data_IF_422859457503
#
_entry.id   IF_422859457503
#
_cell.length_a   1.000
_cell.length_b   1.000
_cell.length_c   1.000
_cell.angle_alpha   90.00
_cell.angle_beta   90.00
_cell.angle_gamma   90.00
#
_symmetry.space_group_name_H-M   'P 1'
#
loop_
_entity.id
_entity.type
_entity.pdbx_description
1 polymer ?
#
# COMPACT_ATOMS: atom_id res chain seq x y z
N UNK A 1 28.23 21.77 -5.41
CA UNK A 1 27.55 21.31 -4.42
C UNK A 1 27.10 22.09 -2.93
N UNK A 2 27.31 23.21 -3.30
CA UNK A 2 27.02 23.78 -1.71
C UNK A 2 25.19 24.17 -1.92
N UNK A 3 24.60 23.88 -2.87
CA UNK A 3 23.11 23.87 -2.61
C UNK A 3 22.41 22.93 -2.37
N UNK A 4 23.19 21.44 -2.25
CA UNK A 4 22.92 20.36 -1.27
C UNK A 4 22.86 20.50 0.12
N UNK A 5 23.88 21.28 0.27
CA UNK A 5 24.11 21.16 2.05
C UNK A 5 23.19 22.02 2.49
N UNK A 6 22.47 23.33 1.91
CA UNK A 6 21.42 24.34 2.70
C UNK A 6 20.37 23.13 2.72
N UNK A 7 20.20 22.01 2.27
CA UNK A 7 18.94 21.01 2.44
C UNK A 7 19.67 20.17 3.27
N UNK A 8 20.66 19.70 3.60
CA UNK A 8 21.08 18.44 4.28
C UNK A 8 21.10 19.39 5.69
N UNK A 9 21.64 20.71 5.77
CA UNK A 9 21.82 21.27 7.28
C UNK A 9 20.51 21.60 7.99
N UNK A 10 19.60 21.61 7.19
CA UNK A 10 18.31 21.61 7.79
C UNK A 10 17.54 20.49 7.84
N UNK A 11 18.14 19.41 7.40
CA UNK A 11 17.55 18.08 7.72
C UNK A 11 18.21 18.03 8.94
N UNK A 12 19.65 18.23 9.20
CA UNK A 12 20.54 18.05 10.79
C UNK A 12 19.66 18.68 11.36
N UNK A 13 19.30 20.09 11.58
CA UNK A 13 18.40 20.74 12.44
C UNK A 13 17.43 20.41 12.94
N UNK A 14 16.55 20.66 12.05
CA UNK A 14 15.15 19.64 12.05
C UNK A 14 15.54 18.17 12.97
N UNK A 15 16.27 17.21 12.94
CA UNK A 15 17.11 16.36 13.25
C UNK A 15 17.28 16.61 14.90
N UNK A 16 17.85 17.23 14.96
CA UNK A 16 18.40 17.84 16.27
C UNK A 16 17.43 18.42 17.40
N UNK A 17 16.56 19.18 16.95
CA UNK A 17 14.99 19.66 17.07
C UNK A 17 14.60 18.74 17.83
N UNK A 18 13.79 17.65 16.95
CA UNK A 18 13.43 16.82 17.44
C UNK A 18 14.09 15.61 18.54
N UNK A 19 15.44 15.42 18.64
CA UNK A 19 16.08 14.79 19.69
C UNK A 19 15.91 15.87 20.95
N UNK A 20 16.36 16.45 20.74
CA UNK A 20 16.08 17.42 21.91
C UNK A 20 14.58 17.59 22.95
N UNK A 21 13.87 18.17 21.92
CA UNK A 21 12.51 17.75 22.29
C UNK A 21 11.97 16.34 22.98
N UNK A 22 12.79 15.56 22.66
CA UNK A 22 12.39 14.64 22.97
C UNK A 22 13.33 13.37 24.00
N UNK A 23 14.71 14.13 24.49
CA UNK A 23 15.65 13.63 25.42
C UNK A 23 15.37 13.08 26.34
N UNK A 24 14.09 13.15 27.09
CA UNK A 24 13.82 12.57 28.57
C UNK A 24 13.26 10.72 28.03
N UNK A 25 12.93 10.72 26.75
CA UNK A 25 12.02 9.45 26.40
C UNK A 25 13.46 8.39 25.60
N UNK A 26 14.33 9.34 25.07
CA UNK A 26 15.35 8.87 23.57
C UNK A 26 17.05 8.50 24.27
N UNK A 27 16.99 9.22 25.63
CA UNK A 27 18.58 8.97 26.06
C UNK A 27 18.40 7.64 27.06
N UNK A 28 19.41 7.53 26.35
CA UNK A 28 19.92 6.00 27.19
C UNK A 28 19.17 4.68 25.93
N UNK A 29 18.44 5.10 25.30
CA UNK A 29 17.32 4.36 24.72
C UNK A 29 17.63 4.35 23.28
N UNK A 30 17.16 5.38 22.27
CA UNK A 30 17.79 5.27 20.82
C UNK A 30 18.97 4.67 20.51
N UNK A 31 19.24 3.52 20.23
CA UNK A 31 20.88 3.47 19.42
C UNK A 31 20.86 3.26 17.95
N UNK A 32 19.79 3.15 17.49
CA UNK A 32 19.76 3.24 16.38
C UNK A 32 18.98 4.01 14.89
N UNK A 33 18.66 4.80 14.38
CA UNK A 33 18.09 5.26 13.39
C UNK A 33 18.16 4.73 12.15
N UNK A 34 16.76 4.43 11.33
CA UNK A 34 16.31 3.93 10.37
C UNK A 34 16.32 4.64 9.23
N UNK A 35 17.15 4.74 8.26
CA UNK A 35 16.25 5.88 7.17
C UNK A 35 15.72 5.11 6.18
N UNK A 36 14.83 5.74 5.82
CA UNK A 36 13.39 5.38 5.18
C UNK A 36 13.17 6.55 3.87
N UNK A 37 12.67 5.69 2.77
CA UNK A 37 12.60 6.37 1.59
C UNK A 37 13.78 6.23 0.50
N UNK A 38 13.09 7.17 -1.06
CA UNK A 38 13.97 7.02 -2.26
C UNK A 38 15.69 7.63 -1.79
N UNK A 39 15.66 8.76 -0.82
CA UNK A 39 16.38 10.05 -0.85
C UNK A 39 17.23 9.48 0.05
N UNK A 40 17.14 8.39 1.42
CA UNK A 40 18.03 7.49 2.14
C UNK A 40 18.75 7.02 1.24
N UNK A 41 18.67 6.44 0.09
CA UNK A 41 19.98 5.89 -0.22
C UNK A 41 20.74 6.98 -1.00
N UNK A 42 20.70 7.97 -1.07
CA UNK A 42 22.18 9.10 -1.27
C UNK A 42 23.23 8.96 -0.61
N UNK A 43 24.16 8.57 -1.38
CA UNK A 43 25.85 8.26 0.13
C UNK A 43 25.98 9.58 0.69
N UNK A 44 25.81 10.76 -0.09
CA UNK A 44 26.00 11.73 0.11
C UNK A 44 25.45 12.31 1.88
N UNK A 45 24.09 12.42 1.84
CA UNK A 45 23.04 12.51 2.55
C UNK A 45 23.63 11.47 3.81
N UNK A 46 23.74 10.17 3.77
CA UNK A 46 24.36 9.17 4.45
C UNK A 46 25.58 9.41 5.34
N UNK A 47 27.11 10.09 4.46
CA UNK A 47 27.71 10.51 5.10
C UNK A 47 27.83 11.65 5.99
N UNK A 48 26.73 12.54 5.93
CA UNK A 48 27.02 13.86 6.18
C UNK A 48 26.08 13.14 7.76
N UNK A 49 25.15 12.84 7.91
CA UNK A 49 24.45 11.56 9.16
C UNK A 49 25.36 10.94 9.79
N UNK A 50 26.50 10.22 9.65
CA UNK A 50 27.16 9.42 9.82
C UNK A 50 28.48 10.22 10.48
N UNK A 51 28.80 11.51 9.78
CA UNK A 51 29.42 12.35 10.14
C UNK A 51 29.04 13.08 11.54
N UNK A 52 27.91 13.43 11.33
CA UNK A 52 27.44 14.11 12.63
C UNK A 52 26.77 13.49 13.86
N UNK A 53 26.12 12.13 13.29
CA UNK A 53 25.74 11.36 14.63
C UNK A 53 26.43 9.86 14.85
N UNK A 54 27.37 9.41 14.02
CA UNK A 54 27.69 8.42 13.96
C UNK A 54 28.35 8.22 15.30
N UNK A 55 28.76 8.92 16.13
CA UNK A 55 29.54 8.55 17.69
C UNK A 55 28.34 7.65 18.50
N UNK A 56 27.10 8.32 18.35
CA UNK A 56 26.08 8.57 19.79
C UNK A 56 24.71 7.28 18.59
N UNK A 57 24.92 7.29 17.32
CA UNK A 57 23.79 6.39 16.53
C UNK A 57 24.14 5.29 15.67
N UNK A 58 23.37 4.63 15.46
CA UNK A 58 24.40 3.71 14.40
C UNK A 58 23.04 3.89 12.96
N UNK A 59 23.48 4.07 12.21
CA UNK A 59 22.78 4.63 10.88
C UNK A 59 22.19 2.99 10.21
N UNK A 60 20.63 2.64 9.68
CA UNK A 60 20.63 1.66 9.12
C UNK A 60 19.73 2.24 8.10
N UNK A 61 20.21 1.90 6.61
CA UNK A 61 19.12 1.43 5.53
C UNK A 61 18.85 0.20 5.71
N UNK A 62 17.32 -0.30 5.08
CA UNK A 62 16.78 -1.34 5.11
C UNK A 62 17.54 -1.08 3.46
N UNK A 63 17.96 -2.28 2.96
CA UNK A 63 18.39 -3.10 1.89
C UNK A 63 17.20 -3.89 1.62
N UNK A 64 16.42 -3.35 0.49
CA UNK A 64 15.73 -4.39 -0.28
C UNK A 64 16.66 -5.47 -0.87
N UNK A 65 16.41 -7.18 -0.29
CA UNK A 65 17.51 -7.90 -1.07
C UNK A 65 18.98 -8.02 -0.44
N UNK A 66 19.17 -8.82 1.00
CA UNK A 66 20.31 -9.94 0.88
C UNK A 66 20.17 -10.67 1.65
N UNK A 67 20.36 -12.10 1.60
CA UNK A 67 20.43 -12.90 2.07
C UNK A 67 21.49 -13.08 3.65
N UNK A 68 22.47 -12.00 3.79
CA UNK A 68 23.00 -11.65 4.62
C UNK A 68 22.38 -10.79 6.20
N UNK A 69 21.54 -10.39 5.50
CA UNK A 69 20.62 -9.23 6.84
C UNK A 69 19.97 -10.50 7.53
N UNK A 70 19.71 -11.36 6.76
CA UNK A 70 18.51 -12.47 7.20
C UNK A 70 19.54 -13.24 8.21
N UNK A 71 21.04 -13.50 8.36
CA UNK A 71 21.71 -14.21 9.61
C UNK A 71 22.19 -13.17 10.55
N UNK A 72 22.39 -11.99 10.06
CA UNK A 72 22.83 -10.99 11.69
C UNK A 72 21.57 -10.61 12.26
N UNK A 73 20.20 -10.73 11.53
CA UNK A 73 18.37 -10.76 12.33
C UNK A 73 18.40 -12.12 12.97
N UNK A 74 19.05 -12.99 12.78
CA UNK A 74 18.54 -14.64 13.41
C UNK A 74 19.67 -14.56 14.89
N UNK A 75 20.49 -13.76 14.85
CA UNK A 75 21.30 -13.70 16.46
C UNK A 75 21.24 -13.09 17.30
N UNK A 76 20.05 -11.47 17.10
CA UNK A 76 19.24 -11.30 18.31
C UNK A 76 17.65 -11.61 18.16
N UNK A 77 17.86 -12.69 18.63
CA UNK A 77 15.95 -12.91 19.17
C UNK A 77 15.45 -12.17 20.11
N UNK A 78 15.20 -11.02 20.47
CA UNK A 78 14.79 -9.91 20.74
C UNK A 78 14.20 -8.90 19.74
N UNK A 79 14.27 -9.08 18.68
CA UNK A 79 14.15 -7.87 17.59
C UNK A 79 12.64 -8.34 16.54
N UNK A 80 12.29 -9.08 17.41
CA UNK A 80 11.00 -9.48 16.93
C UNK A 80 9.72 -8.84 17.01
N UNK A 81 10.11 -8.20 18.39
CA UNK A 81 8.82 -7.06 18.77
C UNK A 81 8.77 -5.85 18.03
N UNK A 82 9.97 -5.39 17.66
CA UNK A 82 10.53 -3.97 17.00
C UNK A 82 10.02 -3.93 15.82
N UNK A 83 9.62 -4.93 15.05
CA UNK A 83 9.00 -4.85 13.52
C UNK A 83 7.78 -5.08 13.32
N UNK A 84 7.34 -5.24 14.53
CA UNK A 84 5.18 -5.20 14.20
C UNK A 84 5.76 -3.98 15.06
N UNK A 85 5.71 -3.36 16.29
CA UNK A 85 5.51 -1.62 16.80
C UNK A 85 6.01 -0.83 16.06
N UNK A 86 6.57 -1.13 14.40
CA UNK A 86 8.03 -0.12 14.15
C UNK A 86 6.79 0.09 12.69
N UNK A 87 5.58 -0.96 12.49
CA UNK A 87 4.98 -1.09 11.50
C UNK A 87 3.74 -0.15 12.20
N UNK A 88 3.13 -0.93 12.80
CA UNK A 88 1.77 -0.41 13.83
C UNK A 88 1.88 1.19 13.72
N UNK A 89 3.31 1.45 14.68
CA UNK A 89 3.30 2.86 15.27
C UNK A 89 3.79 3.67 13.88
N UNK A 90 4.45 3.61 12.51
CA UNK A 90 4.21 4.61 11.51
C UNK A 90 2.94 4.38 10.52
N UNK A 91 1.82 3.12 10.62
CA UNK A 91 0.72 3.62 10.51
C UNK A 91 -0.24 4.47 11.12
N UNK A 92 0.32 4.26 12.65
CA UNK A 92 -0.58 5.37 13.49
C UNK A 92 0.34 6.82 13.41
N UNK A 93 1.32 7.08 13.21
CA UNK A 93 1.88 8.71 13.00
C UNK A 93 1.43 8.73 11.21
N UNK A 94 1.16 8.12 10.71
CA UNK A 94 0.53 8.59 8.89
C UNK A 94 -0.73 8.88 9.26
N UNK A 95 -1.35 8.21 9.86
CA UNK A 95 -2.71 8.35 10.39
C UNK A 95 -3.42 9.85 11.00
N UNK A 96 -2.16 9.71 12.19
CA UNK A 96 -2.47 11.01 12.92
C UNK A 96 -1.70 12.22 12.29
N UNK A 97 -0.92 12.13 12.04
CA UNK A 97 0.06 12.94 10.72
C UNK A 97 -0.49 13.91 9.64
N UNK A 98 -2.11 12.96 9.27
CA UNK A 98 -3.10 13.25 7.58
C UNK A 98 -4.15 14.09 8.79
N UNK A 99 -4.53 13.15 9.96
CA UNK A 99 -5.51 14.05 10.52
C UNK A 99 -4.88 15.40 11.35
N UNK A 100 -3.93 15.64 11.37
CA UNK A 100 -2.97 16.62 11.93
C UNK A 100 -3.12 17.86 10.73
N UNK A 101 -2.72 17.53 9.36
CA UNK A 101 -2.98 18.50 8.42
C UNK A 101 -3.63 18.67 8.08
N UNK A 102 -5.04 17.62 7.60
CA UNK A 102 -6.60 18.08 7.38
C UNK A 102 -7.29 19.21 8.00
N UNK A 103 -6.94 18.99 9.57
CA UNK A 103 -7.30 20.55 10.36
C UNK A 103 -9.19 19.97 10.35
N UNK A 104 -9.64 19.11 10.36
CA UNK A 104 -11.09 18.71 10.01
C UNK A 104 -11.77 18.24 11.44
N UNK A 105 -12.30 19.50 12.53
CA UNK A 105 -12.65 18.65 13.62
C UNK A 105 -13.02 17.03 13.44
N UNK A 106 -12.74 16.71 14.63
CA UNK A 106 -13.29 14.88 14.55
C UNK A 106 -14.68 14.85 14.85
N UNK A 107 -15.41 14.86 14.19
CA UNK A 107 -16.74 14.44 14.05
C UNK A 107 -17.23 13.20 13.24
N UNK A 108 -15.98 13.22 12.72
CA UNK A 108 -16.60 11.74 11.48
C UNK A 108 -15.36 10.59 11.22
N UNK A 109 -15.39 10.15 12.69
CA UNK A 109 -14.69 9.06 12.74
C UNK A 109 -15.47 7.99 12.17
N UNK A 110 -17.21 8.57 13.49
CA UNK A 110 -18.41 7.37 13.14
C UNK A 110 -19.02 7.16 11.63
N UNK A 111 -18.32 8.68 10.87
CA UNK A 111 -19.21 8.96 9.56
C UNK A 111 -17.89 7.97 8.57
N UNK A 112 -16.55 8.07 9.14
CA UNK A 112 -15.71 7.29 8.08
C UNK A 112 -15.94 5.88 7.71
N UNK A 113 -16.61 5.09 9.07
CA UNK A 113 -16.78 3.71 8.63
C UNK A 113 -18.14 3.53 7.99
N UNK A 114 -19.03 4.39 8.15
CA UNK A 114 -20.06 4.67 7.45
C UNK A 114 -19.62 4.44 6.12
N UNK A 115 -18.64 5.57 5.74
CA UNK A 115 -18.40 5.93 4.21
C UNK A 115 -17.47 4.99 3.34
N UNK A 116 -16.83 3.94 4.39
CA UNK A 116 -16.16 2.96 4.00
C UNK A 116 -17.10 1.73 3.68
N UNK A 117 -17.77 1.24 4.95
CA UNK A 117 -18.79 0.06 4.63
C UNK A 117 -19.71 0.74 3.17
N UNK A 118 -20.35 1.58 3.50
CA UNK A 118 -21.58 2.54 1.83
C UNK A 118 -20.51 2.00 0.52
N UNK A 119 -18.88 2.20 0.77
CA UNK A 119 -18.13 2.20 -0.45
C UNK A 119 -18.07 0.75 -0.80
N UNK A 120 -17.50 -0.01 -0.11
CA UNK A 120 -17.73 -1.56 -0.37
C UNK A 120 -18.74 -2.00 -0.69
N UNK A 121 -20.23 -1.79 -0.07
CA UNK A 121 -21.36 -2.16 -0.35
C UNK A 121 -21.79 -2.08 -1.42
N UNK A 122 -21.36 -0.69 -2.04
CA UNK A 122 -21.24 -0.20 -3.15
C UNK A 122 -21.02 -1.23 -4.23
N UNK A 123 -19.41 -1.57 -4.01
CA UNK A 123 -19.06 -2.27 -4.63
C UNK A 123 -19.25 -3.49 -4.90
N UNK A 124 -19.63 -4.47 -3.65
CA UNK A 124 -20.36 -5.78 -4.17
C UNK A 124 -21.57 -5.58 -4.93
N UNK A 125 -22.30 -4.54 -4.95
CA UNK A 125 -23.52 -4.23 -5.52
C UNK A 125 -23.32 -4.40 -7.47
N UNK A 126 -22.10 -3.49 -7.67
CA UNK A 126 -21.58 -3.51 -8.86
C UNK A 126 -20.83 -4.79 -9.76
N UNK A 127 -20.34 -5.54 -8.50
CA UNK A 127 -20.01 -6.93 -8.67
C UNK A 127 -21.03 -7.29 -8.87
N UNK A 128 -21.81 -7.41 -8.40
CA UNK A 128 -23.11 -8.82 -8.57
C UNK A 128 -23.94 -8.04 -9.81
N UNK A 129 -24.16 -6.89 -10.17
CA UNK A 129 -24.80 -6.45 -12.04
C UNK A 129 -24.18 -6.91 -12.61
N UNK A 130 -22.86 -6.42 -12.84
CA UNK A 130 -22.07 -7.56 -13.33
C UNK A 130 -21.68 -8.88 -13.91
N UNK A 131 -21.72 -9.67 -13.05
CA UNK A 131 -22.13 -11.01 -13.09
C UNK A 131 -23.87 -11.29 -13.37
N UNK A 132 -24.91 -10.54 -12.82
CA UNK A 132 -26.13 -11.07 -13.74
C UNK A 132 -25.81 -10.18 -15.23
N UNK A 133 -25.72 -9.53 -15.49
CA UNK A 133 -25.20 -9.14 -16.92
C UNK A 133 -24.49 -10.29 -18.01
N UNK A 134 -23.69 -10.82 -17.50
CA UNK A 134 -23.02 -12.08 -18.00
C UNK A 134 -23.33 -13.17 -17.82
N UNK A 135 -24.37 -13.31 -17.12
CA UNK A 135 -25.05 -14.52 -17.12
C UNK A 135 -26.15 -14.00 -18.08
N UNK A 136 -27.08 -13.25 -18.18
CA UNK A 136 -28.00 -13.16 -19.40
C UNK A 136 -27.61 -12.73 -20.54
N UNK A 137 -26.48 -12.20 -21.00
CA UNK A 137 -25.76 -12.37 -22.13
C UNK A 137 -25.51 -14.55 -22.53
N UNK A 138 -25.10 -14.78 -21.87
CA UNK A 138 -24.65 -16.27 -22.24
C UNK A 138 -25.89 -16.84 -22.21
N UNK A 139 -27.31 -16.77 -21.71
CA UNK A 139 -28.79 -17.06 -21.90
C UNK A 139 -28.80 -16.62 -23.11
N UNK A 140 -28.72 -15.49 -23.36
CA UNK A 140 -29.26 -14.95 -24.90
C UNK A 140 -28.43 -15.24 -25.87
N UNK A 141 -27.14 -15.76 -25.73
CA UNK A 141 -26.27 -16.17 -26.88
C UNK A 141 -26.85 -17.77 -27.04
N UNK A 142 -27.14 -18.24 -25.97
CA UNK A 142 -27.64 -20.11 -25.48
C UNK A 142 -29.13 -19.97 -26.87
N UNK A 143 -29.95 -19.07 -26.68
CA UNK A 143 -31.29 -19.08 -27.07
C UNK A 143 -31.02 -18.42 -28.58
N UNK A 144 -30.27 -17.85 -28.68
CA UNK A 144 -29.58 -17.26 -30.17
C UNK A 144 -29.35 -18.88 -30.87
N UNK A 145 -28.27 -19.57 -30.33
CA UNK A 145 -27.97 -21.15 -31.16
C UNK A 145 -29.02 -21.68 -31.38
N UNK A 146 -30.34 -21.77 -30.54
CA UNK A 146 -31.38 -22.37 -30.67
C UNK A 146 -32.21 -22.32 -31.78
N UNK A 147 -32.50 -21.32 -31.93
CA UNK A 147 -32.74 -20.76 -33.05
C UNK A 147 -32.52 -20.55 -34.77
N UNK A 148 -30.93 -20.24 -34.65
CA UNK A 148 -30.04 -20.94 -35.85
C UNK A 148 -30.37 -22.19 -36.23
N UNK A 149 -30.63 -23.06 -35.09
CA UNK A 149 -30.61 -24.91 -35.22
C UNK A 149 -31.84 -24.98 -35.45
N UNK A 150 -33.09 -24.44 -34.95
CA UNK A 150 -34.62 -24.80 -35.90
C UNK A 150 -34.50 -24.12 -36.95
N UNK A 151 -34.28 -22.90 -37.29
CA UNK A 151 -33.57 -22.46 -38.76
C UNK A 151 -33.27 -23.41 -39.53
N UNK A 152 -32.04 -23.98 -39.25
CA UNK A 152 -31.60 -24.80 -39.84
C UNK A 152 -32.05 -26.02 -40.00
N UNK A 153 -33.06 -26.77 -38.95
CA UNK A 153 -33.61 -27.88 -39.55
C UNK A 153 -34.64 -27.79 -40.18
N UNK A 154 -35.70 -26.43 -40.14
CA UNK A 154 -36.97 -26.38 -40.41
C UNK A 154 -36.19 -25.81 -42.70
N UNK A 155 -34.80 -25.86 -43.30
CA UNK A 155 -34.74 -25.56 -44.13
C UNK A 155 -34.34 -26.99 -45.27
N UNK A 156 -33.85 -27.74 -44.05
CA UNK A 156 -33.48 -29.28 -44.34
C UNK A 156 -35.40 -30.13 -44.64
N UNK A 157 -36.25 -29.42 -43.79
CA UNK A 157 -37.32 -30.19 -43.82
C UNK A 157 -38.15 -29.63 -44.81
N UNK A 158 -38.21 -28.48 -45.52
CA UNK A 158 -38.32 -28.04 -46.42
C UNK A 158 -37.93 -28.18 -47.66
N UNK A 159 -36.55 -28.73 -47.96
CA UNK A 159 -36.11 -29.13 -49.31
C UNK A 159 -36.36 -30.70 -49.22
N UNK A 160 -36.83 -31.67 -48.59
CA UNK A 160 -37.09 -32.87 -48.25
C UNK A 160 -38.90 -32.89 -48.85
N UNK A 161 -39.68 -32.16 -48.34
CA UNK A 161 -40.83 -31.82 -49.11
C UNK A 161 -41.08 -31.57 -50.42
N UNK A 162 -40.00 -30.90 -51.28
CA UNK A 162 -39.76 -30.16 -52.80
C UNK A 162 -39.39 -31.31 -53.33
N UNK A 163 -39.19 -32.37 -52.93
CA UNK A 163 -38.39 -33.90 -53.72
C UNK A 163 -39.84 -34.83 -53.39
N UNK A 164 -40.87 -34.72 -52.71
CA UNK A 164 -41.80 -36.17 -52.48
C UNK A 164 -43.17 -35.19 -53.77
N UNK A 165 -43.05 -34.23 -54.33
CA UNK A 165 -43.96 -33.88 -55.11
C UNK A 165 -43.49 -33.72 -56.80
#
# INVERSE_FOLDING_TARGET
>A
MKLFNLRINHIIEYMDKMLQKNTEILNGKLKYICLVGGFSKSTYLQYMLKQHYGSTYKFVIPQKSNSFFNYLWNANEKDQTYHIICEEKKIKIIIQYLIRILQINFGWVDDFDKLVVNYIMFYFILIFFLIQIKINISILNRQLCTLDLMHFVRRQINQCIYWTY
#
